data_IF_221396989199
#
_entry.id   IF_221396989199
#
_cell.length_a   1.000
_cell.length_b   1.000
_cell.length_c   1.000
_cell.angle_alpha   90.00
_cell.angle_beta   90.00
_cell.angle_gamma   90.00
#
_symmetry.space_group_name_H-M   'P 1'
#
loop_
_entity.id
_entity.type
_entity.pdbx_description
1 polymer ?
#
# COMPACT_ATOMS: atom_id res chain seq x y z
N UNK A 1 32.78 -4.27 26.34
CA UNK A 1 31.97 -5.04 25.06
C UNK A 1 30.14 -5.07 25.22
N UNK A 2 30.12 -4.83 26.61
CA UNK A 2 28.57 -4.41 26.71
C UNK A 2 27.95 -2.72 26.59
N UNK A 3 28.74 -1.80 25.53
CA UNK A 3 28.08 -0.43 25.33
C UNK A 3 27.82 -0.37 23.95
N UNK A 4 28.46 -1.58 23.16
CA UNK A 4 28.29 -1.97 21.90
C UNK A 4 26.79 -2.39 21.45
N UNK A 5 26.13 -3.28 22.31
CA UNK A 5 25.13 -4.30 22.28
C UNK A 5 23.29 -3.09 22.57
N UNK A 6 24.00 -2.24 23.34
CA UNK A 6 22.81 -1.00 23.50
C UNK A 6 22.16 0.22 22.39
N UNK A 7 23.33 0.46 21.52
CA UNK A 7 23.11 1.33 20.14
C UNK A 7 22.52 0.27 19.24
N UNK A 8 22.96 -1.03 19.18
CA UNK A 8 22.24 -2.14 17.73
C UNK A 8 20.75 -2.59 18.26
N UNK A 9 20.58 -2.26 19.72
CA UNK A 9 18.92 -2.48 19.95
C UNK A 9 18.11 -1.20 19.00
N UNK A 10 18.53 -0.43 18.95
CA UNK A 10 17.64 0.58 17.63
C UNK A 10 18.01 0.69 16.43
N UNK A 11 19.05 -0.13 16.02
CA UNK A 11 18.61 -0.22 14.75
C UNK A 11 17.92 -1.47 14.30
N UNK A 12 16.83 -1.79 15.26
CA UNK A 12 15.73 -3.02 14.94
C UNK A 12 14.81 -1.66 14.95
N UNK A 13 14.04 -2.46 13.40
CA UNK A 13 12.91 -1.47 14.08
C UNK A 13 11.62 -1.80 15.19
N UNK A 14 11.66 -3.28 15.05
CA UNK A 14 10.78 -4.33 16.06
C UNK A 14 10.97 -3.49 17.31
N UNK A 15 12.68 -3.64 17.86
CA UNK A 15 12.63 -2.74 19.11
C UNK A 15 12.22 -1.64 19.21
N UNK A 16 12.47 -0.61 18.29
CA UNK A 16 11.60 0.86 18.24
C UNK A 16 10.19 1.01 18.15
N UNK A 17 9.81 -0.37 17.51
CA UNK A 17 8.42 -0.37 18.07
C UNK A 17 7.68 -0.79 19.17
N UNK A 18 8.41 -1.54 20.07
CA UNK A 18 8.00 -2.15 21.25
C UNK A 18 8.86 -0.60 22.13
N UNK A 19 9.26 0.00 22.20
CA UNK A 19 9.90 0.92 22.80
C UNK A 19 8.93 1.96 22.53
N UNK A 20 8.35 2.46 21.74
CA UNK A 20 7.08 3.13 21.46
C UNK A 20 6.21 3.27 22.61
N UNK A 21 5.82 1.63 21.97
CA UNK A 21 4.25 1.01 23.09
C UNK A 21 4.75 1.00 24.67
N UNK A 22 5.67 0.88 24.72
CA UNK A 22 6.19 1.04 26.28
C UNK A 22 5.93 2.42 26.70
N UNK A 23 6.36 3.15 26.41
CA UNK A 23 6.63 5.07 26.42
C UNK A 23 5.60 5.31 26.82
N UNK A 24 4.59 5.26 25.54
CA UNK A 24 3.12 5.72 25.24
C UNK A 24 2.19 5.04 26.41
N UNK A 25 2.70 3.46 27.00
CA UNK A 25 1.69 3.25 27.94
C UNK A 25 2.03 3.66 29.35
N UNK A 26 3.46 4.39 29.80
CA UNK A 26 3.72 4.81 30.41
C UNK A 26 3.27 6.28 31.01
N UNK A 27 2.80 7.05 30.04
CA UNK A 27 2.65 8.69 30.05
C UNK A 27 1.04 8.70 31.17
N UNK A 28 1.40 9.32 32.56
CA UNK A 28 0.16 9.19 33.18
C UNK A 28 -1.00 9.98 32.67
N UNK A 29 -2.04 9.39 32.62
CA UNK A 29 -3.10 10.26 32.49
C UNK A 29 -4.01 10.81 33.67
N UNK A 30 -3.51 11.41 34.57
CA UNK A 30 -3.86 12.59 35.55
C UNK A 30 -4.87 13.06 35.33
N UNK A 31 -4.69 14.14 34.00
CA UNK A 31 -5.64 15.03 33.29
C UNK A 31 -7.52 14.69 32.81
N UNK A 32 -8.09 15.09 33.43
CA UNK A 32 -9.51 14.38 32.67
C UNK A 32 -9.67 14.55 31.20
N UNK A 33 -9.36 15.03 30.64
CA UNK A 33 -9.00 14.98 29.13
C UNK A 33 -8.50 13.94 28.30
N UNK A 34 -7.18 13.70 29.63
CA UNK A 34 -5.90 12.61 28.69
C UNK A 34 -6.75 11.54 29.27
N UNK A 35 -7.35 11.03 30.49
CA UNK A 35 -7.61 10.11 30.76
C UNK A 35 -8.66 8.86 30.04
N UNK A 36 -9.32 9.83 28.61
CA UNK A 36 -9.55 8.69 27.95
C UNK A 36 -8.52 8.32 26.75
N UNK A 37 -8.09 9.11 27.03
CA UNK A 37 -6.65 8.41 25.82
C UNK A 37 -5.66 7.38 26.51
N UNK A 38 -5.01 8.09 27.99
CA UNK A 38 -4.29 7.21 28.55
C UNK A 38 -5.33 5.56 28.25
N UNK A 39 -6.61 5.60 28.77
CA UNK A 39 -6.80 4.07 28.85
C UNK A 39 -6.99 3.41 27.15
N UNK A 40 -7.19 4.17 25.98
CA UNK A 40 -6.46 3.56 24.86
C UNK A 40 -5.67 3.27 24.48
N UNK A 41 -4.55 3.92 25.28
CA UNK A 41 -3.08 3.19 24.91
C UNK A 41 -3.19 2.68 25.76
N UNK A 42 -3.31 1.71 26.91
CA UNK A 42 -3.60 0.53 27.33
C UNK A 42 -3.95 -0.47 26.92
N UNK A 43 -4.82 -0.19 25.52
CA UNK A 43 -5.07 -1.35 24.64
C UNK A 43 -4.17 -1.79 23.61
N UNK A 44 -2.85 -0.79 23.58
CA UNK A 44 -2.11 -0.53 22.65
C UNK A 44 -1.31 -1.88 22.84
N UNK A 45 -1.16 -2.28 24.10
CA UNK A 45 -0.28 -2.93 25.11
C UNK A 45 -0.49 -4.82 24.09
N UNK A 46 -1.83 -4.80 23.84
CA UNK A 46 -2.00 -6.21 23.10
C UNK A 46 -0.79 -5.78 21.61
N UNK A 47 -1.00 -4.91 21.12
CA UNK A 47 -0.21 -4.93 19.57
C UNK A 47 1.56 -5.68 19.82
N UNK A 48 2.17 -5.22 21.49
CA UNK A 48 3.56 -6.33 21.81
C UNK A 48 3.35 -7.53 21.17
N UNK A 49 2.03 -8.00 21.09
CA UNK A 49 2.15 -9.67 20.78
C UNK A 49 2.43 -9.53 19.47
N UNK A 50 2.21 -8.60 18.36
CA UNK A 50 3.03 -8.95 17.08
C UNK A 50 4.18 -9.02 17.17
N UNK A 51 5.02 -8.30 17.96
CA UNK A 51 6.51 -8.39 18.59
C UNK A 51 7.23 -9.56 18.76
N UNK A 52 6.11 -10.37 19.45
CA UNK A 52 6.22 -12.01 19.89
C UNK A 52 5.86 -13.31 19.32
N UNK A 53 4.92 -13.06 18.62
CA UNK A 53 4.76 -14.00 17.30
C UNK A 53 5.34 -14.03 15.95
N UNK A 54 6.10 -14.70 15.73
CA UNK A 54 7.02 -14.76 14.07
C UNK A 54 6.05 -14.32 12.96
N UNK A 55 5.27 -15.08 12.99
CA UNK A 55 4.24 -14.94 12.14
C UNK A 55 3.14 -13.47 11.65
N UNK A 56 2.86 -12.82 12.90
CA UNK A 56 2.24 -11.83 12.78
C UNK A 56 2.95 -11.05 12.39
N UNK A 57 4.19 -10.73 12.57
CA UNK A 57 5.57 -10.04 12.47
C UNK A 57 6.11 -10.37 10.72
N UNK A 58 5.76 -11.02 10.15
CA UNK A 58 6.05 -11.77 8.93
C UNK A 58 5.12 -11.01 8.00
N UNK A 59 3.53 -11.25 8.11
CA UNK A 59 2.18 -10.86 7.91
C UNK A 59 2.19 -9.15 7.61
N UNK A 60 2.77 -8.78 9.32
CA UNK A 60 2.87 -7.17 9.20
C UNK A 60 3.54 -6.48 8.36
N UNK A 61 5.26 -7.14 8.16
CA UNK A 61 5.91 -6.81 7.29
C UNK A 61 5.85 -6.98 5.90
N UNK A 62 5.36 -7.69 5.27
CA UNK A 62 4.25 -7.94 4.18
C UNK A 62 3.39 -7.17 3.76
N UNK A 63 2.61 -6.93 4.79
CA UNK A 63 1.69 -5.71 4.53
C UNK A 63 2.24 -4.20 4.15
N UNK A 64 2.96 -3.89 5.21
CA UNK A 64 3.58 -2.71 4.96
C UNK A 64 4.31 -2.60 3.73
N UNK A 65 5.21 -3.57 3.01
CA UNK A 65 5.59 -3.74 1.63
C UNK A 65 4.99 -3.47 0.76
N UNK A 66 3.61 -4.01 0.53
CA UNK A 66 2.66 -3.81 -0.25
C UNK A 66 2.06 -2.41 -0.51
N UNK A 67 2.59 -1.46 0.53
CA UNK A 67 1.38 -0.98 0.69
C UNK A 67 2.09 0.55 -0.41
N UNK A 68 3.33 0.81 -0.73
CA UNK A 68 3.66 1.37 -1.58
C UNK A 68 3.12 1.50 -3.30
N UNK A 69 2.72 0.18 -3.19
CA UNK A 69 1.97 -0.24 -4.94
C UNK A 69 0.53 0.04 -4.65
N UNK A 70 0.35 0.14 -3.55
CA UNK A 70 -1.29 0.55 -3.50
C UNK A 70 -1.58 2.64 -3.61
N UNK A 71 -0.44 3.09 -3.16
CA UNK A 71 -0.08 4.55 -2.93
C UNK A 71 -0.80 5.18 -4.12
N UNK A 72 -0.41 4.68 -5.51
CA UNK A 72 -1.15 5.42 -6.19
C UNK A 72 -1.84 5.17 -6.74
N UNK A 73 -2.84 3.97 -6.62
CA UNK A 73 -4.46 3.99 -6.24
C UNK A 73 -4.90 4.73 -5.54
N UNK A 74 -4.50 4.45 -3.69
CA UNK A 74 -5.45 4.94 -3.06
C UNK A 74 -5.33 7.18 -3.08
N UNK A 75 -4.18 7.60 -3.62
CA UNK A 75 -3.83 8.71 -4.46
C UNK A 75 -4.85 9.05 -5.61
N UNK A 76 -5.28 8.29 -6.16
CA UNK A 76 -6.44 8.21 -7.52
C UNK A 76 -7.06 8.42 -6.50
N UNK A 77 -8.00 7.51 -5.35
CA UNK A 77 -9.22 7.65 -4.80
C UNK A 77 -9.50 8.69 -4.24
N UNK A 78 -8.28 9.16 -3.56
CA UNK A 78 -8.47 10.29 -2.59
C UNK A 78 -9.01 11.68 -3.63
N UNK A 79 -7.97 12.09 -5.03
CA UNK A 79 -8.52 12.90 -5.92
C UNK A 79 -10.19 12.64 -6.09
N UNK A 80 -10.48 11.75 -6.58
CA UNK A 80 -12.17 11.05 -6.74
C UNK A 80 -12.81 11.87 -5.86
N UNK A 81 -12.61 10.92 -5.00
CA UNK A 81 -12.86 11.67 -3.60
C UNK A 81 -13.41 13.04 -3.29
N UNK A 82 -12.01 13.90 -3.77
CA UNK A 82 -11.98 15.02 -3.10
C UNK A 82 -12.65 16.13 -3.98
N UNK A 83 -12.49 15.47 -5.67
CA UNK A 83 -13.30 16.78 -6.66
C UNK A 83 -15.23 16.62 -6.09
N UNK A 84 -15.66 15.08 -5.61
CA UNK A 84 -16.87 15.25 -5.88
C UNK A 84 -17.25 15.12 -4.62
N UNK A 85 -16.72 15.70 -3.51
CA UNK A 85 -17.16 16.00 -2.14
C UNK A 85 -17.02 17.61 -2.41
N UNK A 86 -15.92 18.24 -3.25
CA UNK A 86 -16.04 19.91 -3.49
C UNK A 86 -17.41 20.05 -4.11
N UNK A 87 -17.75 18.75 -5.54
CA UNK A 87 -19.19 19.50 -5.83
C UNK A 87 -20.09 19.50 -4.94
N UNK A 88 -20.26 18.19 -3.92
CA UNK A 88 -21.59 17.17 -3.26
C UNK A 88 -21.43 18.72 -2.14
N UNK A 89 -20.84 19.61 -1.59
CA UNK A 89 -20.64 20.32 -0.44
C UNK A 89 -21.73 21.77 -1.31
N UNK A 90 -20.87 21.96 -2.93
CA UNK A 90 -21.14 23.16 -3.63
C UNK A 90 -22.64 23.29 -3.75
N UNK A 91 -23.09 21.72 -4.48
CA UNK A 91 -24.43 21.83 -5.14
C UNK A 91 -25.71 21.34 -3.52
N UNK A 92 -25.10 20.59 -2.92
CA UNK A 92 -25.95 19.81 -2.33
C UNK A 92 -25.88 20.41 0.07
N UNK A 93 -25.26 21.32 0.26
CA UNK A 93 -25.13 22.16 1.34
C UNK A 93 -26.40 22.53 1.47
N UNK A 94 -27.30 23.11 1.18
CA UNK A 94 -28.71 23.95 1.27
C UNK A 94 -29.74 22.52 1.53
N UNK A 95 -29.66 21.67 0.51
CA UNK A 95 -30.38 21.09 0.69
C UNK A 95 -30.35 19.79 2.09
N UNK A 96 -28.89 19.46 2.44
CA UNK A 96 -28.92 18.65 3.74
C UNK A 96 -27.49 19.21 4.06
N UNK A 97 -27.19 20.19 5.30
CA UNK A 97 -25.50 20.58 5.70
C UNK A 97 -25.32 19.49 6.44
N UNK A 98 -25.69 19.02 6.78
CA UNK A 98 -25.38 17.54 8.02
C UNK A 98 -24.75 16.52 7.01
N UNK A 99 -25.24 16.03 5.97
CA UNK A 99 -24.15 15.18 4.88
C UNK A 99 -23.91 15.85 4.05
N UNK A 100 -23.42 17.42 3.63
CA UNK A 100 -23.03 17.99 2.66
C UNK A 100 -22.28 19.58 3.24
N UNK A 101 -22.52 20.19 3.84
CA UNK A 101 -22.55 21.09 4.72
C UNK A 101 -20.74 22.14 4.51
N UNK A 102 -19.84 21.20 4.29
CA UNK A 102 -18.55 21.09 3.63
C UNK A 102 -17.72 19.95 3.22
N UNK A 103 -17.10 20.33 2.76
CA UNK A 103 -15.83 18.72 2.35
C UNK A 103 -15.62 18.22 3.02
N UNK A 104 -15.53 18.20 4.42
CA UNK A 104 -14.82 16.88 5.02
C UNK A 104 -16.14 16.44 5.55
N UNK A 105 -17.25 16.70 6.05
CA UNK A 105 -18.30 16.41 5.87
C UNK A 105 -19.36 15.07 4.55
N UNK A 106 -18.79 16.13 3.78
CA UNK A 106 -19.22 15.52 1.99
C UNK A 106 -18.21 14.32 1.66
N UNK A 107 -16.99 14.01 1.82
CA UNK A 107 -16.03 13.07 2.01
C UNK A 107 -17.09 11.73 3.02
N UNK A 108 -17.11 12.41 4.00
CA UNK A 108 -17.39 11.03 4.95
C UNK A 108 -18.85 10.54 4.65
N UNK A 109 -20.11 11.48 3.58
CA UNK A 109 -21.20 11.07 3.07
C UNK A 109 -20.54 10.44 1.61
N UNK A 110 -19.56 10.54 0.88
CA UNK A 110 -19.12 10.09 -0.08
C UNK A 110 -17.94 8.25 0.34
N UNK A 111 -18.00 8.04 1.44
CA UNK A 111 -17.63 7.30 1.76
C UNK A 111 -18.42 5.84 2.60
N UNK A 112 -19.66 6.37 2.83
CA UNK A 112 -21.19 5.88 3.13
C UNK A 112 -21.71 5.46 1.22
N UNK A 113 -21.65 6.08 0.52
CA UNK A 113 -22.05 5.95 -0.82
C UNK A 113 -21.15 4.95 -1.46
N UNK A 114 -19.91 4.62 -1.04
CA UNK A 114 -18.77 4.09 -1.89
C UNK A 114 -19.31 2.97 -1.18
N UNK A 115 -19.36 2.47 0.24
CA UNK A 115 -19.65 1.01 0.95
C UNK A 115 -20.89 0.89 0.69
N UNK A 116 -21.85 1.59 -0.30
CA UNK A 116 -22.96 1.12 -0.21
C UNK A 116 -24.65 1.40 0.64
N UNK A 117 -24.04 2.02 1.87
CA UNK A 117 -24.78 2.06 2.72
C UNK A 117 -25.45 3.62 2.53
N UNK A 118 -26.99 2.65 2.55
CA UNK A 118 -28.08 3.75 2.44
C UNK A 118 -27.98 4.93 1.29
N UNK A 119 -27.11 4.28 0.41
CA UNK A 119 -26.90 5.79 -0.75
C UNK A 119 -28.25 5.66 -1.79
N UNK A 120 -28.78 5.20 -1.62
CA UNK A 120 -29.70 5.33 -2.24
C UNK A 120 -31.13 5.95 -1.66
N UNK A 121 -30.72 6.38 -0.21
CA UNK A 121 -31.79 7.38 0.69
C UNK A 121 -31.19 8.84 0.01
N UNK A 122 -30.03 9.07 0.44
CA UNK A 122 -28.78 10.35 -0.06
C UNK A 122 -29.49 10.80 -1.03
N UNK A 123 -29.33 9.96 -1.77
CA UNK A 123 -29.73 10.21 -3.61
C UNK A 123 -30.71 10.21 -3.62
N UNK A 124 -31.96 9.81 -3.44
CA UNK A 124 -33.28 10.23 -3.37
C UNK A 124 -33.45 11.93 -2.91
N UNK A 125 -32.89 11.90 -1.66
CA UNK A 125 -33.17 13.48 -1.15
C UNK A 125 -32.48 14.23 -1.87
N UNK A 126 -31.71 14.45 -2.61
CA UNK A 126 -30.96 14.88 -3.40
C UNK A 126 -32.19 15.45 -4.60
N UNK A 127 -32.09 13.92 -5.28
CA UNK A 127 -33.46 14.34 -6.67
C UNK A 127 -34.57 15.17 -6.20
N UNK A 128 -35.19 15.20 -5.09
CA UNK A 128 -36.16 16.00 -4.86
C UNK A 128 -36.20 17.71 -5.37
N UNK A 129 -34.82 17.80 -5.13
CA UNK A 129 -34.93 19.30 -5.49
C UNK A 129 -33.36 19.25 -6.88
N UNK A 130 -33.01 18.67 -6.85
CA UNK A 130 -32.11 18.24 -8.64
C UNK A 130 -32.95 16.97 -9.04
N UNK A 131 -33.38 17.38 -9.62
CA UNK A 131 -33.93 15.75 -10.52
C UNK A 131 -32.21 14.62 -11.54
N UNK A 132 -31.71 15.36 -11.68
CA UNK A 132 -30.32 14.82 -12.20
C UNK A 132 -29.55 14.55 -11.35
N UNK A 133 -29.46 14.72 -10.17
CA UNK A 133 -28.65 14.17 -9.16
C UNK A 133 -27.97 12.55 -8.90
N UNK A 134 -28.93 12.24 -9.64
CA UNK A 134 -28.70 10.65 -9.93
C UNK A 134 -27.42 10.35 -10.60
N UNK A 135 -26.81 11.13 -11.56
CA UNK A 135 -25.88 11.03 -12.68
C UNK A 135 -24.42 11.39 -11.44
N UNK A 136 -24.67 12.25 -10.58
CA UNK A 136 -23.27 12.57 -9.44
C UNK A 136 -23.35 11.23 -9.15
N UNK A 137 -23.80 10.36 -8.22
CA UNK A 137 -23.56 9.04 -7.56
C UNK A 137 -23.94 8.30 -8.56
N UNK A 138 -24.02 7.78 -9.72
CA UNK A 138 -23.79 6.77 -10.19
C UNK A 138 -22.55 6.68 -10.72
N UNK A 139 -22.14 8.53 -11.26
CA UNK A 139 -20.48 8.45 -11.84
C UNK A 139 -19.54 8.65 -10.67
N UNK A 140 -20.05 8.89 -9.40
CA UNK A 140 -19.34 8.52 -8.19
C UNK A 140 -18.73 6.79 -7.86
N UNK A 141 -19.71 6.62 -7.90
CA UNK A 141 -19.81 4.38 -7.82
C UNK A 141 -19.01 3.77 -9.01
N UNK A 142 -19.08 4.39 -10.02
CA UNK A 142 -18.39 3.92 -11.61
C UNK A 142 -17.06 4.39 -11.35
N UNK A 143 -16.50 5.35 -11.21
CA UNK A 143 -14.90 6.06 -11.03
C UNK A 143 -14.57 5.22 -9.61
N UNK A 144 -15.02 5.14 -8.52
CA UNK A 144 -14.68 4.30 -7.27
C UNK A 144 -14.27 2.67 -7.34
N UNK A 145 -15.63 2.31 -8.18
CA UNK A 145 -15.59 0.88 -8.47
C UNK A 145 -14.22 0.42 -9.84
N UNK A 146 -14.44 1.63 -10.43
CA UNK A 146 -13.58 1.01 -11.73
C UNK A 146 -11.66 1.22 -11.03
N UNK A 147 -11.64 2.35 -10.19
CA UNK A 147 -10.21 2.61 -9.33
C UNK A 147 -10.34 1.26 -8.87
N UNK A 148 -11.10 0.39 -7.66
CA UNK A 148 -10.95 -0.27 -6.73
C UNK A 148 -10.60 -1.49 -7.47
N UNK A 149 -11.40 -2.48 -9.10
CA UNK A 149 -11.16 -2.98 -9.74
C UNK A 149 -9.87 -3.12 -10.10
N UNK A 150 -9.12 -1.74 -10.70
CA UNK A 150 -7.74 -1.47 -10.82
C UNK A 150 -6.68 -2.23 -10.15
N UNK A 151 -7.32 -1.85 -9.06
CA UNK A 151 -6.16 -2.17 -7.65
C UNK A 151 -6.07 -3.40 -7.20
N UNK A 152 -7.17 -4.69 -7.48
CA UNK A 152 -7.12 -6.02 -7.45
C UNK A 152 -6.64 -6.36 -8.50
N UNK A 153 -6.78 -6.09 -10.09
CA UNK A 153 -6.44 -7.00 -10.89
C UNK A 153 -4.54 -6.48 -10.73
N UNK A 154 -4.25 -5.49 -10.55
CA UNK A 154 -2.51 -4.73 -9.74
C UNK A 154 -1.93 -5.80 -8.85
N UNK A 155 -2.78 -6.12 -7.68
CA UNK A 155 -2.18 -7.00 -6.63
C UNK A 155 -2.10 -8.23 -7.51
N UNK A 156 -3.38 -9.26 -8.31
CA UNK A 156 -3.12 -10.63 -8.75
C UNK A 156 -1.92 -10.59 -9.72
N UNK A 157 -1.75 -9.39 -10.83
CA UNK A 157 -0.55 -9.16 -11.69
C UNK A 157 0.27 -9.75 -10.65
N UNK A 158 0.87 -8.69 -9.81
CA UNK A 158 1.90 -8.95 -8.98
C UNK A 158 2.33 -10.22 -8.60
N UNK A 159 1.19 -10.56 -7.81
CA UNK A 159 1.44 -12.09 -7.34
C UNK A 159 1.60 -13.12 -8.22
N UNK A 160 1.04 -12.95 -9.25
CA UNK A 160 1.06 -14.03 -10.32
C UNK A 160 2.55 -13.80 -10.82
N UNK A 161 3.23 -12.83 -11.10
CA UNK A 161 4.61 -11.99 -11.84
C UNK A 161 5.50 -12.83 -10.44
N UNK A 162 5.29 -12.98 -9.10
CA UNK A 162 6.47 -12.92 -8.06
C UNK A 162 6.55 -14.70 -8.12
N UNK A 163 5.13 -15.33 -8.07
CA UNK A 163 5.20 -16.78 -8.16
C UNK A 163 5.55 -17.79 -9.24
N UNK A 164 5.47 -16.80 -10.49
CA UNK A 164 6.19 -16.94 -11.85
C UNK A 164 7.53 -17.03 -12.15
N UNK A 165 7.87 -16.20 -11.64
CA UNK A 165 9.85 -15.40 -10.90
C UNK A 165 10.19 -17.22 -10.20
N UNK A 166 9.34 -17.14 -9.19
CA UNK A 166 9.93 -18.32 -8.37
C UNK A 166 9.77 -19.44 -9.10
N UNK A 167 8.88 -19.77 -9.88
CA UNK A 167 8.77 -20.91 -10.64
C UNK A 167 9.55 -21.11 -11.63
N UNK A 168 10.14 -20.20 -12.29
CA UNK A 168 11.24 -20.07 -13.26
C UNK A 168 12.82 -20.46 -12.49
N UNK A 169 12.90 -19.90 -11.31
CA UNK A 169 13.88 -19.81 -10.69
C UNK A 169 14.26 -21.30 -10.01
N UNK A 170 13.63 -21.92 -9.95
CA UNK A 170 13.53 -23.52 -8.83
C UNK A 170 13.04 -24.44 -10.35
N UNK A 171 12.94 -24.28 -11.32
CA UNK A 171 13.02 -25.09 -12.85
C UNK A 171 14.53 -24.63 -13.35
N UNK A 172 14.90 -23.73 -13.53
CA UNK A 172 16.47 -23.25 -13.76
C UNK A 172 17.72 -24.01 -12.65
N UNK A 173 17.46 -24.06 -11.37
CA UNK A 173 17.71 -25.03 -10.49
C UNK A 173 17.85 -26.21 -10.62
N UNK A 174 16.98 -26.37 -11.20
CA UNK A 174 16.38 -28.20 -11.10
C UNK A 174 17.20 -28.93 -12.38
N UNK A 175 17.30 -28.08 -13.24
CA UNK A 175 17.84 -28.22 -14.83
C UNK A 175 19.18 -28.36 -14.79
N UNK A 176 20.04 -28.00 -13.75
CA UNK A 176 21.88 -27.42 -14.03
C UNK A 176 21.71 -26.86 -15.49
N UNK A 177 20.88 -25.94 -15.66
CA UNK A 177 21.39 -25.29 -16.65
C UNK A 177 22.01 -24.12 -16.06
N UNK A 178 22.89 -22.92 -16.60
CA UNK A 178 23.65 -22.35 -16.14
C UNK A 178 22.82 -20.79 -16.39
N UNK A 179 22.88 -20.10 -15.69
CA UNK A 179 21.46 -18.80 -15.95
C UNK A 179 22.32 -17.56 -17.30
N UNK A 180 21.31 -17.22 -17.76
CA UNK A 180 21.91 -16.22 -18.22
C UNK A 180 22.65 -15.37 -17.69
N UNK A 181 22.77 -15.01 -17.04
CA UNK A 181 23.73 -14.53 -15.72
C UNK A 181 25.40 -15.17 -15.71
N UNK A 182 25.12 -16.33 -15.72
CA UNK A 182 26.70 -17.02 -15.48
C UNK A 182 27.13 -17.13 -16.91
N UNK A 183 26.19 -17.39 -17.85
CA UNK A 183 26.75 -17.70 -19.12
C UNK A 183 27.70 -16.32 -19.91
N UNK A 184 26.79 -15.18 -19.26
CA UNK A 184 27.29 -14.19 -19.67
C UNK A 184 28.77 -14.02 -18.37
N UNK A 185 29.21 -13.93 -17.08
CA UNK A 185 29.96 -13.98 -16.63
C UNK A 185 30.97 -14.86 -17.00
N UNK A 186 30.99 -16.54 -17.59
CA UNK A 186 31.49 -16.96 -18.40
C UNK A 186 32.58 -16.56 -19.76
N UNK A 187 31.29 -16.07 -20.52
CA UNK A 187 32.18 -15.40 -21.66
C UNK A 187 32.82 -14.40 -21.49
N UNK A 188 32.77 -13.55 -19.90
CA UNK A 188 33.17 -12.60 -20.18
C UNK A 188 34.83 -12.94 -19.64
N UNK A 189 35.17 -14.06 -18.99
CA UNK A 189 35.96 -14.70 -18.57
C UNK A 189 37.03 -15.18 -19.67
N UNK A 190 36.38 -16.02 -20.56
CA UNK A 190 36.93 -16.25 -21.53
C UNK A 190 37.45 -15.20 -22.76
N UNK A 191 36.42 -14.43 -22.56
CA UNK A 191 36.92 -13.09 -23.32
C UNK A 191 38.38 -12.60 -22.81
N UNK A 192 38.58 -12.34 -21.37
CA UNK A 192 39.59 -11.88 -21.05
C UNK A 192 40.86 -12.71 -20.98
N UNK A 193 40.43 -14.00 -21.24
CA UNK A 193 41.43 -14.66 -21.71
C UNK A 193 41.97 -15.05 -22.79
N UNK A 194 41.48 -14.49 -23.28
CA UNK A 194 41.70 -15.00 -25.34
C UNK A 194 42.81 -13.80 -25.58
N UNK A 195 43.80 -14.14 -26.14
CA UNK A 195 44.89 -13.12 -26.34
C UNK A 195 44.34 -12.25 -27.27
N UNK A 196 44.98 -11.07 -26.97
CA UNK A 196 43.85 -9.67 -28.42
C UNK A 196 44.49 -10.05 -29.85
N UNK A 197 45.42 -10.86 -30.71
CA UNK A 197 45.69 -11.08 -31.74
C UNK A 197 45.08 -12.29 -32.02
N UNK A 198 43.90 -13.36 -31.80
CA UNK A 198 43.03 -14.40 -32.07
C UNK A 198 42.03 -13.66 -32.54
N UNK A 199 41.27 -12.22 -31.79
CA UNK A 199 40.29 -11.66 -32.10
C UNK A 199 40.11 -11.28 -33.03
N UNK A 200 40.93 -10.42 -33.86
CA UNK A 200 41.11 -10.14 -34.85
C UNK A 200 40.95 -10.63 -35.92
N UNK A 201 41.72 -12.11 -36.03
CA UNK A 201 42.04 -12.49 -36.90
C UNK A 201 40.30 -13.43 -37.57
N UNK A 202 39.95 -13.73 -37.13
CA UNK A 202 38.25 -14.63 -37.42
C UNK A 202 37.27 -13.03 -37.40
N UNK A 203 37.91 -12.09 -37.80
CA UNK A 203 36.99 -10.76 -38.54
C UNK A 203 36.76 -10.03 -39.74
N UNK A 204 37.96 -10.69 -40.76
CA UNK A 204 38.51 -10.50 -41.75
C UNK A 204 37.92 -11.31 -42.13
N UNK A 205 36.71 -10.71 -43.69
CA UNK A 205 36.07 -11.48 -44.47
C UNK A 205 37.04 -11.98 -45.34
N UNK A 206 37.38 -13.30 -45.59
CA UNK A 206 37.69 -14.30 -47.23
C UNK A 206 37.18 -13.33 -48.05
N UNK A 207 37.96 -12.45 -48.77
CA UNK A 207 38.28 -12.18 -50.14
C UNK A 207 38.17 -13.25 -51.24
#
# INVERSE_FOLDING_TARGET
MAEKRKLDFFKNFWNWFDTIIVVVSMIPADNTDLAVVGRLVRVFRVLRMISFIPELRILLVSLVKALPQLGYVMLLMFIIFYIYAAIGSTLFEEINPILWGDISISLLTLFRVMTFEDWTDVMYETMAVYPLSWVFYLSFIFFTAFAFLNMVIGIVVNVMEQENAKARAAEEEQNDEPSLSELMYEIKQIKAQLPASEVQSNLSPKQ
#
